data_IF_699620121474
#
_entry.id   IF_699620121474
#
_cell.length_a   1.000
_cell.length_b   1.000
_cell.length_c   1.000
_cell.angle_alpha   90.00
_cell.angle_beta   90.00
_cell.angle_gamma   90.00
#
_symmetry.space_group_name_H-M   'P 1'
#
loop_
_entity.id
_entity.type
_entity.pdbx_description
1 polymer ?
#
# COMPACT_ATOMS: atom_id res chain seq x y z
N UNK A 1 0.10 -42.79 -26.45
CA UNK A 1 1.38 -42.46 -25.36
C UNK A 1 1.93 -41.36 -24.40
N UNK A 2 1.62 -41.01 -23.40
CA UNK A 2 1.54 -39.68 -22.44
C UNK A 2 2.75 -39.13 -22.54
N UNK A 3 3.28 -38.51 -22.95
CA UNK A 3 4.52 -37.77 -22.59
C UNK A 3 4.54 -37.42 -20.89
N UNK A 4 5.28 -37.90 -20.54
CA UNK A 4 5.57 -37.38 -19.32
C UNK A 4 6.13 -35.71 -18.96
N UNK A 5 4.83 -35.21 -18.97
CA UNK A 5 5.91 -33.79 -18.16
C UNK A 5 6.55 -34.32 -16.87
N UNK A 6 7.82 -34.00 -16.69
CA UNK A 6 8.98 -33.82 -16.30
C UNK A 6 8.27 -32.46 -15.29
N UNK A 7 7.93 -32.37 -13.97
CA UNK A 7 7.64 -31.34 -13.23
C UNK A 7 9.26 -30.99 -12.85
N UNK A 8 10.00 -29.76 -13.39
CA UNK A 8 11.42 -29.55 -12.94
C UNK A 8 11.06 -28.50 -11.82
N UNK A 9 11.62 -29.24 -10.61
CA UNK A 9 11.79 -28.65 -9.13
C UNK A 9 12.96 -27.74 -9.30
N UNK A 10 12.73 -26.80 -8.11
CA UNK A 10 13.84 -25.84 -8.29
C UNK A 10 15.15 -26.31 -7.51
N UNK A 11 14.94 -27.33 -6.42
CA UNK A 11 15.61 -28.43 -5.89
C UNK A 11 16.19 -29.33 -6.40
N UNK A 12 15.82 -30.26 -8.01
CA UNK A 12 16.65 -31.03 -8.48
C UNK A 12 16.00 -31.29 -9.64
N UNK A 13 17.49 -31.09 -10.38
CA UNK A 13 17.70 -31.96 -11.72
C UNK A 13 17.86 -33.17 -11.83
N UNK A 14 16.96 -33.96 -12.29
CA UNK A 14 16.67 -35.04 -12.29
C UNK A 14 17.71 -36.13 -11.21
N UNK A 15 16.56 -35.91 -10.06
CA UNK A 15 16.14 -35.81 -8.89
C UNK A 15 17.55 -36.42 -8.16
N UNK A 16 18.65 -35.49 -8.59
CA UNK A 16 19.48 -34.83 -7.81
C UNK A 16 19.83 -33.75 -7.47
N UNK A 17 20.56 -33.49 -5.87
CA UNK A 17 20.86 -32.45 -5.21
C UNK A 17 21.27 -31.28 -5.88
N UNK A 18 20.96 -30.05 -5.92
CA UNK A 18 21.52 -29.24 -7.15
C UNK A 18 22.16 -27.98 -6.81
N UNK A 19 23.14 -28.45 -5.78
CA UNK A 19 24.19 -27.56 -5.02
C UNK A 19 25.33 -27.15 -5.71
N UNK A 20 25.01 -27.49 -6.64
CA UNK A 20 26.58 -27.49 -7.59
C UNK A 20 26.74 -27.40 -9.37
N UNK A 21 25.33 -26.69 -9.11
CA UNK A 21 25.34 -26.28 -11.13
C UNK A 21 25.10 -24.98 -11.52
N UNK A 22 25.43 -24.45 -11.98
CA UNK A 22 24.77 -22.40 -12.41
C UNK A 22 23.59 -22.72 -12.69
N UNK A 23 23.08 -21.98 -11.88
CA UNK A 23 21.53 -21.07 -11.07
C UNK A 23 20.99 -21.54 -12.15
N UNK A 24 20.87 -21.11 -13.82
CA UNK A 24 20.63 -20.46 -14.94
C UNK A 24 20.03 -22.48 -15.30
N UNK A 25 20.58 -23.52 -15.01
CA UNK A 25 19.90 -24.59 -15.61
C UNK A 25 19.05 -25.11 -14.95
N UNK A 26 18.95 -24.94 -13.24
CA UNK A 26 17.64 -25.68 -12.73
C UNK A 26 16.19 -25.09 -13.14
N UNK A 27 15.98 -23.63 -13.87
CA UNK A 27 15.18 -22.51 -13.74
C UNK A 27 14.64 -22.60 -15.37
N UNK A 28 13.57 -23.46 -15.74
CA UNK A 28 12.64 -23.41 -17.00
C UNK A 28 11.25 -22.68 -16.41
N UNK A 29 11.55 -21.29 -17.06
CA UNK A 29 10.22 -20.67 -17.15
C UNK A 29 9.04 -21.11 -17.26
N UNK A 30 8.12 -20.39 -16.15
CA UNK A 30 6.67 -21.02 -16.57
C UNK A 30 6.69 -22.28 -15.56
N UNK A 31 7.85 -23.04 -15.42
CA UNK A 31 7.37 -24.43 -14.80
C UNK A 31 8.08 -24.57 -13.17
N UNK A 32 8.78 -23.09 -12.45
CA UNK A 32 9.07 -23.45 -11.36
C UNK A 32 8.00 -23.43 -10.24
N UNK A 33 8.15 -24.50 -9.65
CA UNK A 33 7.46 -24.39 -7.99
C UNK A 33 8.04 -24.22 -7.07
N UNK A 34 7.92 -23.25 -5.97
CA UNK A 34 8.62 -23.65 -4.65
C UNK A 34 7.72 -24.54 -3.71
N UNK A 35 8.63 -25.40 -2.83
CA UNK A 35 8.50 -25.89 -2.13
C UNK A 35 8.75 -25.42 -0.52
N UNK A 36 8.28 -25.17 0.21
CA UNK A 36 8.41 -24.80 1.62
C UNK A 36 9.02 -26.63 2.61
N UNK A 37 10.29 -25.98 2.48
CA UNK A 37 10.86 -27.36 3.50
C UNK A 37 11.13 -26.77 4.87
N UNK A 38 11.65 -27.38 5.75
CA UNK A 38 12.12 -27.31 7.27
C UNK A 38 13.49 -26.23 6.64
N UNK A 39 14.18 -26.34 5.98
CA UNK A 39 15.03 -25.73 5.74
C UNK A 39 14.52 -24.10 4.91
N UNK A 40 14.57 -23.43 5.66
CA UNK A 40 14.03 -21.99 5.49
C UNK A 40 15.03 -21.25 4.66
N UNK A 41 16.79 -21.52 4.80
CA UNK A 41 17.76 -20.88 3.99
C UNK A 41 17.35 -21.56 2.37
N UNK A 42 17.60 -22.77 2.74
CA UNK A 42 16.94 -23.29 1.00
C UNK A 42 15.87 -22.96 0.07
N UNK A 43 14.57 -22.63 0.84
CA UNK A 43 14.03 -22.28 0.71
C UNK A 43 13.51 -20.76 0.34
N UNK A 44 14.00 -20.17 1.16
CA UNK A 44 14.72 -18.41 0.46
C UNK A 44 15.40 -18.24 -0.62
N UNK A 45 16.48 -18.92 -0.48
CA UNK A 45 17.32 -19.13 -1.94
C UNK A 45 16.42 -19.35 -3.28
N UNK A 46 15.54 -21.07 -2.88
CA UNK A 46 14.74 -20.78 -4.16
C UNK A 46 13.66 -20.11 -4.47
N UNK A 47 13.47 -19.15 -3.88
CA UNK A 47 12.29 -18.32 -3.87
C UNK A 47 13.23 -16.62 -4.28
N UNK A 48 14.15 -16.60 -4.52
CA UNK A 48 15.06 -15.75 -4.48
C UNK A 48 15.33 -15.89 -6.26
N UNK A 49 15.60 -17.45 -6.21
CA UNK A 49 15.82 -17.52 -7.58
C UNK A 49 14.82 -17.35 -8.64
N UNK A 50 13.15 -17.52 -8.36
CA UNK A 50 12.38 -17.98 -8.87
C UNK A 50 12.11 -16.20 -9.32
N UNK A 51 12.35 -15.09 -8.12
CA UNK A 51 11.73 -13.69 -8.26
C UNK A 51 12.89 -12.71 -9.17
N UNK A 52 13.81 -13.52 -9.37
CA UNK A 52 14.94 -13.27 -10.34
C UNK A 52 14.93 -13.44 -11.36
N UNK A 53 14.94 -15.33 -11.91
CA UNK A 53 14.96 -15.54 -13.30
C UNK A 53 13.74 -15.80 -13.64
N UNK A 54 12.73 -16.14 -12.76
CA UNK A 54 11.65 -17.37 -13.53
C UNK A 54 10.75 -15.63 -13.89
N UNK A 55 9.57 -16.44 -14.51
CA UNK A 55 8.58 -15.80 -15.07
C UNK A 55 7.22 -14.97 -14.49
N UNK A 56 6.40 -14.40 -15.28
CA UNK A 56 4.87 -13.98 -13.82
C UNK A 56 4.31 -15.28 -13.59
N UNK A 57 4.32 -16.20 -14.35
CA UNK A 57 3.16 -17.37 -14.14
C UNK A 57 4.40 -18.24 -12.75
N UNK A 58 5.50 -18.39 -12.91
CA UNK A 58 6.08 -19.22 -12.08
C UNK A 58 6.01 -18.24 -10.61
N UNK A 59 6.48 -16.83 -10.71
CA UNK A 59 5.39 -16.04 -9.17
C UNK A 59 4.18 -16.69 -8.97
N UNK A 60 2.71 -16.65 -9.81
CA UNK A 60 1.80 -17.23 -9.93
C UNK A 60 1.77 -18.43 -9.37
N UNK A 61 2.92 -19.11 -9.42
CA UNK A 61 3.01 -20.51 -8.65
C UNK A 61 3.39 -20.52 -7.06
N UNK A 62 3.93 -19.29 -6.90
CA UNK A 62 4.19 -19.68 -5.49
C UNK A 62 3.37 -20.28 -3.99
N UNK A 63 3.95 -19.96 -2.99
CA UNK A 63 3.08 -20.35 -1.67
C UNK A 63 2.14 -18.92 -1.45
N UNK A 64 0.91 -18.90 -1.17
CA UNK A 64 0.37 -17.05 -0.32
C UNK A 64 1.07 -17.21 0.68
N UNK A 65 1.05 -18.33 1.86
CA UNK A 65 1.90 -18.11 3.31
C UNK A 65 3.27 -17.45 3.19
N UNK A 66 4.15 -17.79 1.96
CA UNK A 66 5.69 -17.38 1.59
C UNK A 66 5.14 -16.36 1.46
N UNK A 67 4.87 -15.56 0.26
CA UNK A 67 4.84 -14.22 -0.28
C UNK A 67 4.25 -13.23 1.55
N UNK A 68 3.12 -13.92 1.97
CA UNK A 68 2.84 -13.20 2.93
C UNK A 68 3.86 -13.04 4.21
N UNK A 69 4.58 -14.39 4.68
CA UNK A 69 6.04 -14.40 5.51
C UNK A 69 6.63 -13.32 5.32
N UNK A 70 7.52 -13.26 3.83
CA UNK A 70 8.29 -12.82 3.13
C UNK A 70 8.05 -11.46 2.33
N UNK A 71 7.32 -10.79 2.56
CA UNK A 71 6.39 -9.48 2.11
C UNK A 71 7.74 -8.80 2.02
N UNK A 72 8.00 -8.26 3.57
CA UNK A 72 8.98 -7.26 3.85
C UNK A 72 10.49 -7.45 2.89
N UNK A 73 11.12 -8.95 2.87
CA UNK A 73 12.33 -9.27 1.84
C UNK A 73 11.88 -8.83 0.07
N UNK A 74 10.88 -9.72 0.04
CA UNK A 74 10.47 -9.49 -1.34
C UNK A 74 10.08 -7.94 -1.85
N UNK A 75 9.69 -7.06 -1.06
CA UNK A 75 9.30 -5.60 -1.69
C UNK A 75 11.03 -5.02 -1.55
N UNK A 76 11.93 -4.99 -1.17
CA UNK A 76 13.36 -4.70 -0.96
C UNK A 76 14.11 -5.32 -2.11
N UNK A 77 13.61 -6.36 -3.03
CA UNK A 77 14.15 -7.26 -3.71
C UNK A 77 14.35 -6.27 -5.59
N UNK A 78 15.23 -5.88 -5.91
CA UNK A 78 15.55 -5.43 -7.22
C UNK A 78 15.18 -6.09 -8.56
N UNK A 79 13.46 -6.17 -8.61
CA UNK A 79 13.02 -7.37 -9.27
C UNK A 79 11.74 -6.30 -10.37
N UNK A 80 11.43 -6.19 -11.58
CA UNK A 80 10.26 -5.84 -11.84
C UNK A 80 9.14 -5.61 -11.29
N UNK A 81 8.70 -4.79 -11.73
CA UNK A 81 6.92 -4.16 -10.98
C UNK A 81 6.28 -5.44 -11.34
N UNK A 82 5.94 -5.89 -12.50
CA UNK A 82 4.71 -6.77 -12.74
C UNK A 82 5.19 -7.74 -12.03
N UNK A 83 6.21 -8.11 -11.69
CA UNK A 83 6.64 -9.61 -10.97
C UNK A 83 5.92 -9.05 -9.16
N UNK A 84 6.29 -8.08 -9.31
CA UNK A 84 5.86 -7.53 -7.90
C UNK A 84 4.32 -7.31 -7.25
N UNK A 85 3.43 -6.63 -8.64
CA UNK A 85 2.10 -6.97 -8.54
C UNK A 85 1.50 -8.17 -9.01
N UNK A 86 2.50 -9.27 -9.40
CA UNK A 86 1.31 -10.68 -9.79
C UNK A 86 1.37 -11.41 -8.36
N UNK A 87 2.32 -11.40 -7.20
CA UNK A 87 1.96 -11.14 -5.74
C UNK A 87 0.76 -11.08 -5.07
N UNK A 88 -0.05 -10.21 -5.73
CA UNK A 88 -0.87 -9.96 -5.34
C UNK A 88 -2.09 -10.96 -5.09
N UNK A 89 -2.09 -11.48 -6.78
CA UNK A 89 -2.81 -12.60 -7.45
C UNK A 89 -2.92 -14.02 -6.52
N UNK A 90 -1.35 -14.22 -6.09
CA UNK A 90 -1.21 -14.91 -5.58
C UNK A 90 -1.82 -14.92 -3.85
N UNK A 91 -1.75 -13.71 -3.43
CA UNK A 91 -2.38 -13.85 -1.88
C UNK A 91 -4.15 -14.06 -2.07
N UNK A 92 -4.07 -13.22 -2.72
CA UNK A 92 -5.87 -13.01 -3.25
C UNK A 92 -6.18 -14.59 -3.28
N UNK A 93 -5.73 -15.43 -4.29
CA UNK A 93 -5.85 -16.55 -4.83
C UNK A 93 -7.29 -16.62 -5.37
N UNK A 94 -8.25 -17.69 -4.78
CA UNK A 94 -9.32 -17.79 -5.36
C UNK A 94 -10.49 -16.75 -4.36
N UNK A 95 -10.19 -16.35 -2.94
CA UNK A 95 -10.88 -15.26 -2.43
C UNK A 95 -11.02 -13.82 -3.11
N UNK A 96 -12.40 -13.53 -3.06
CA UNK A 96 -12.93 -12.24 -3.71
C UNK A 96 -11.98 -11.67 -2.71
N UNK A 97 -11.87 -10.27 -3.64
CA UNK A 97 -11.07 -8.92 -3.05
C UNK A 97 -12.27 -8.52 -1.60
N UNK A 98 -13.49 -8.38 -1.68
CA UNK A 98 -14.38 -7.91 -0.42
C UNK A 98 -13.65 -8.81 1.27
N UNK A 99 -13.76 -9.97 0.81
CA UNK A 99 -13.30 -11.15 1.84
C UNK A 99 -12.04 -11.10 2.30
N UNK A 100 -11.05 -10.20 1.77
CA UNK A 100 -9.62 -10.31 1.96
C UNK A 100 -9.97 -9.88 3.68
N UNK A 101 -9.11 -9.85 4.73
CA UNK A 101 -9.62 -9.77 6.16
C UNK A 101 -7.77 -8.92 6.17
N UNK A 102 -7.84 -7.60 7.14
CA UNK A 102 -7.44 -7.06 7.31
C UNK A 102 -6.12 -7.76 8.20
N UNK A 103 -5.83 -8.68 8.93
CA UNK A 103 -4.42 -9.25 9.11
C UNK A 103 -3.51 -10.23 7.96
N UNK A 104 -4.22 -10.19 6.61
CA UNK A 104 -3.91 -10.64 5.24
C UNK A 104 -3.03 -9.10 4.45
N UNK A 105 -4.00 -8.48 4.90
CA UNK A 105 -3.50 -7.07 4.52
C UNK A 105 -2.34 -6.26 5.24
N UNK A 106 -2.00 -6.50 6.64
CA UNK A 106 -1.39 -6.26 7.70
C UNK A 106 0.24 -6.89 6.98
N UNK A 107 0.17 -8.18 6.87
CA UNK A 107 1.16 -8.38 6.29
C UNK A 107 1.30 -8.79 5.21
N UNK A 108 0.66 -8.24 4.14
CA UNK A 108 0.86 -7.35 2.82
C UNK A 108 1.32 -6.10 2.51
N UNK A 109 1.45 -5.69 3.23
CA UNK A 109 1.89 -4.40 3.72
C UNK A 109 3.08 -3.70 3.06
N UNK A 110 4.50 -4.18 2.46
CA UNK A 110 5.60 -3.71 2.10
C UNK A 110 5.36 -4.01 0.27
N UNK A 111 4.38 -5.04 -0.12
CA UNK A 111 3.87 -4.99 -1.25
C UNK A 111 2.59 -4.38 -1.79
N UNK A 112 1.90 -3.87 -0.77
CA UNK A 112 0.54 -3.03 -1.43
C UNK A 112 0.57 -2.25 -2.46
N UNK A 113 1.69 -1.48 -2.10
CA UNK A 113 2.10 -0.40 -2.91
C UNK A 113 2.33 -0.80 -4.68
N UNK A 114 1.85 -1.94 -4.69
CA UNK A 114 2.12 -2.62 -6.32
C UNK A 114 0.81 -3.04 -6.81
N UNK A 115 -0.38 -3.13 -5.81
CA UNK A 115 -2.04 -3.36 -6.47
C UNK A 115 -2.36 -2.79 -7.04
N UNK A 116 -2.77 -3.09 -7.98
CA UNK A 116 -3.53 -2.03 -9.07
C UNK A 116 -5.04 -1.35 -8.36
N UNK A 117 -4.74 0.12 -8.33
CA UNK A 117 -6.19 1.02 -7.70
C UNK A 117 -7.38 -0.10 -8.38
N UNK A 118 -7.47 -0.51 -9.05
CA UNK A 118 -9.26 -0.84 -9.41
C UNK A 118 -9.42 -2.15 -8.40
N UNK A 119 -8.26 -3.03 -7.95
CA UNK A 119 -8.37 -4.13 -6.36
C UNK A 119 -8.70 -3.93 -5.44
N UNK A 120 -7.71 -2.11 -4.69
CA UNK A 120 -7.66 -1.04 -4.00
C UNK A 120 -9.21 -1.49 -3.64
N UNK A 121 -9.98 -0.59 -4.60
CA UNK A 121 -11.03 -0.01 -4.63
C UNK A 121 -12.25 -0.93 -4.45
N UNK A 122 -11.90 -2.21 -4.49
CA UNK A 122 -12.94 -3.57 -4.33
C UNK A 122 -12.23 -3.93 -3.25
N UNK A 123 -11.58 -4.13 -2.15
CA UNK A 123 -11.59 -4.11 -0.65
C UNK A 123 -12.94 -3.69 -0.07
N UNK A 124 -12.75 -4.46 0.82
CA UNK A 124 -14.49 -3.69 1.97
C UNK A 124 -13.64 -2.41 2.65
N UNK A 125 -14.31 -1.25 2.04
CA UNK A 125 -13.95 -0.11 2.41
C UNK A 125 -14.75 0.50 3.59
N UNK A 126 -16.19 -0.10 3.92
CA UNK A 126 -16.72 -0.41 5.03
C UNK A 126 -16.52 -0.49 6.27
N UNK A 127 -15.44 -1.69 6.41
CA UNK A 127 -14.39 -1.59 7.78
C UNK A 127 -13.66 -0.56 7.86
N UNK A 128 -13.53 0.08 9.28
CA UNK A 128 -12.91 1.22 9.43
C UNK A 128 -11.36 1.23 9.41
N UNK A 129 -11.19 -0.24 9.77
CA UNK A 129 -9.38 -0.64 9.98
C UNK A 129 -9.08 -0.67 8.55
N UNK A 130 -9.67 -1.42 7.64
CA UNK A 130 -9.02 -1.47 6.31
C UNK A 130 -9.32 0.01 5.46
N UNK A 131 -9.96 1.01 5.76
CA UNK A 131 -10.28 1.98 5.69
C UNK A 131 -8.71 2.69 6.06
N UNK A 132 -8.73 2.55 7.37
CA UNK A 132 -7.07 3.46 7.79
C UNK A 132 -6.27 2.42 7.32
N UNK A 133 -6.04 1.57 7.07
CA UNK A 133 -5.08 0.76 6.49
C UNK A 133 -4.55 1.74 5.19
N UNK A 134 -5.64 1.46 4.33
CA UNK A 134 -5.34 1.79 2.89
C UNK A 134 -4.77 3.46 2.88
N UNK A 135 -5.48 4.30 4.38
CA UNK A 135 -5.19 6.13 4.03
C UNK A 135 -4.18 5.84 4.93
N UNK A 136 -3.02 5.47 5.70
CA UNK A 136 -1.90 5.67 6.29
C UNK A 136 -1.11 4.72 5.73
N UNK A 137 -1.03 4.35 4.25
CA UNK A 137 -0.17 4.04 3.27
C UNK A 137 0.61 4.66 2.65
N UNK A 138 2.17 4.96 2.83
CA UNK A 138 2.78 6.10 2.29
C UNK A 138 2.89 5.85 0.76
N UNK A 139 3.28 5.03 0.53
CA UNK A 139 3.54 4.53 -0.85
C UNK A 139 2.61 4.24 -2.10
N UNK A 140 1.05 4.83 -1.43
CA UNK A 140 0.39 4.75 -2.48
C UNK A 140 0.30 5.99 -3.60
N UNK A 141 0.11 5.45 -5.01
CA UNK A 141 0.45 6.95 -5.81
C UNK A 141 -1.06 7.79 -6.06
N UNK A 142 -1.03 8.76 -6.23
CA UNK A 142 -2.39 9.67 -6.06
C UNK A 142 -3.51 9.42 -7.07
N UNK A 143 -3.29 8.39 -8.17
CA UNK A 143 -4.29 7.36 -8.81
C UNK A 143 -4.70 6.56 -7.96
N UNK A 144 -4.37 5.16 -7.30
CA UNK A 144 -4.61 4.70 -6.14
C UNK A 144 -5.64 5.16 -5.53
N UNK A 145 -4.76 6.44 -4.84
CA UNK A 145 -5.70 6.92 -3.65
C UNK A 145 -7.14 7.45 -4.37
N UNK A 146 -7.03 8.42 -5.54
CA UNK A 146 -8.01 9.13 -5.95
C UNK A 146 -9.61 8.14 -6.45
N UNK A 147 -8.75 6.84 -7.11
CA UNK A 147 -9.85 5.60 -7.58
C UNK A 147 -10.51 5.31 -5.58
N UNK A 148 -9.65 5.16 -5.11
CA UNK A 148 -10.03 4.14 -3.95
C UNK A 148 -10.67 5.22 -3.41
N UNK A 149 -10.67 6.96 -2.96
CA UNK A 149 -11.52 7.53 -2.53
C UNK A 149 -13.02 7.91 -3.08
N UNK A 150 -12.99 8.14 -4.53
CA UNK A 150 -14.24 8.19 -5.19
C UNK A 150 -15.29 6.84 -5.11
N UNK A 151 -14.37 5.79 -4.79
CA UNK A 151 -15.41 4.49 -4.08
C UNK A 151 -15.79 4.68 -3.05
N UNK A 152 -15.01 4.92 -2.16
CA UNK A 152 -15.98 5.22 -0.53
C UNK A 152 -16.37 6.57 -1.22
N UNK A 153 -16.63 7.55 -1.56
CA UNK A 153 -18.09 8.67 -1.49
C UNK A 153 -19.00 7.51 -1.92
N UNK A 154 -19.10 7.39 -2.63
CA UNK A 154 -20.05 6.35 -3.59
C UNK A 154 -20.74 5.76 -2.24
N UNK A 155 -20.41 4.98 -1.54
CA UNK A 155 -20.63 3.89 -0.53
C UNK A 155 -21.04 4.84 0.78
N UNK A 156 -20.20 5.56 1.06
CA UNK A 156 -20.43 6.72 2.49
C UNK A 156 -20.95 7.79 2.01
N UNK A 157 -22.55 8.11 2.20
CA UNK A 157 -23.19 9.29 1.57
C UNK A 157 -22.59 10.91 3.22
N UNK A 158 -22.09 10.29 3.91
CA UNK A 158 -22.01 10.58 5.23
C UNK A 158 -20.38 11.00 5.67
N UNK A 159 -19.66 10.79 4.17
CA UNK A 159 -18.05 10.79 4.08
C UNK A 159 -17.86 12.34 5.04
N UNK A 160 -18.59 13.57 4.68
CA UNK A 160 -18.19 14.59 5.16
C UNK A 160 -17.96 15.05 6.64
N UNK A 161 -18.33 14.03 7.57
CA UNK A 161 -18.24 14.61 8.99
C UNK A 161 -17.38 14.35 9.53
N UNK A 162 -16.73 14.95 10.42
CA UNK A 162 -15.14 14.79 11.17
C UNK A 162 -14.50 13.46 11.43
N UNK A 163 -15.24 12.33 11.56
CA UNK A 163 -14.91 10.93 11.86
C UNK A 163 -14.40 10.71 10.93
N UNK A 164 -15.64 10.49 10.03
CA UNK A 164 -14.99 9.52 8.43
C UNK A 164 -13.86 10.65 7.71
N UNK A 165 -13.32 11.51 7.69
CA UNK A 165 -12.36 12.82 7.16
C UNK A 165 -11.40 12.06 8.20
N UNK A 166 -11.70 11.89 9.35
CA UNK A 166 -10.17 11.47 10.29
C UNK A 166 -9.78 10.29 9.66
N UNK A 167 -10.58 9.40 9.26
CA UNK A 167 -10.15 7.56 9.06
C UNK A 167 -9.37 7.88 7.43
N UNK A 168 -9.77 8.85 6.65
CA UNK A 168 -9.75 8.83 4.80
C UNK A 168 -7.90 9.08 5.09
N UNK A 169 -7.20 9.91 6.39
CA UNK A 169 -6.27 10.09 5.87
C UNK A 169 -5.67 10.44 4.86
N UNK A 170 -4.62 10.13 4.15
CA UNK A 170 -4.08 9.87 3.05
C UNK A 170 -5.10 10.21 1.73
N UNK A 171 -6.25 9.39 2.00
CA UNK A 171 -7.47 9.46 1.01
C UNK A 171 -7.74 10.73 0.57
N UNK A 172 -8.12 11.76 1.50
CA UNK A 172 -8.11 12.98 0.87
C UNK A 172 -7.73 13.92 0.24
N UNK A 173 -6.53 13.19 -0.02
CA UNK A 173 -5.83 13.51 -1.50
C UNK A 173 -6.49 13.31 -2.49
N UNK A 174 -7.33 12.25 -2.53
CA UNK A 174 -8.16 11.48 -3.59
C UNK A 174 -9.55 11.97 -4.20
N UNK A 175 -9.54 13.01 -3.04
CA UNK A 175 -10.98 13.77 -2.93
C UNK A 175 -10.86 15.04 -4.02
N UNK A 176 -11.82 15.41 -4.98
CA UNK A 176 -11.36 16.45 -5.34
C UNK A 176 -12.22 17.83 -4.54
N UNK A 177 -11.17 18.56 -5.16
CA UNK A 177 -11.59 20.04 -4.46
C UNK A 177 -12.47 20.76 -4.33
N UNK A 178 -13.52 20.80 -5.25
CA UNK A 178 -15.25 21.29 -5.36
C UNK A 178 -15.72 20.73 -4.12
N UNK A 179 -15.71 19.75 -3.66
CA UNK A 179 -16.31 18.51 -2.83
C UNK A 179 -15.99 19.20 -1.55
N UNK A 180 -14.06 19.37 -1.28
CA UNK A 180 -14.13 19.77 0.16
C UNK A 180 -14.27 21.45 0.50
N UNK A 181 -14.26 22.10 -0.71
CA UNK A 181 -14.34 23.58 -0.74
C UNK A 181 -16.01 23.60 -0.24
N UNK A 182 -16.63 22.48 -0.29
CA UNK A 182 -18.27 22.57 -0.13
C UNK A 182 -18.40 22.43 1.59
N UNK A 183 -17.65 21.73 2.20
CA UNK A 183 -17.58 21.34 3.58
C UNK A 183 -17.07 22.26 4.86
N UNK A 184 -17.67 22.51 5.69
CA UNK A 184 -17.81 23.89 6.83
C UNK A 184 -16.39 24.01 7.19
N UNK A 185 -15.97 25.27 7.50
CA UNK A 185 -14.83 25.13 8.06
C UNK A 185 -14.74 24.85 9.62
N UNK A 186 -15.13 25.05 10.38
CA UNK A 186 -15.84 24.13 12.04
C UNK A 186 -15.66 22.38 11.30
N UNK A 187 -15.88 21.72 10.82
CA UNK A 187 -15.18 20.37 10.66
C UNK A 187 -13.83 20.14 10.91
N UNK A 188 -13.26 20.96 9.85
CA UNK A 188 -11.94 21.07 9.68
C UNK A 188 -11.45 21.35 10.65
N UNK A 189 -11.84 21.99 11.99
CA UNK A 189 -11.45 22.55 13.14
C UNK A 189 -11.06 20.88 14.20
N UNK A 190 -12.03 19.86 13.99
CA UNK A 190 -12.28 19.09 14.79
C UNK A 190 -11.29 17.56 14.19
N UNK A 191 -10.74 17.92 12.67
CA UNK A 191 -9.34 17.11 12.32
C UNK A 191 -8.28 17.02 13.62
N UNK A 192 -7.93 15.37 13.32
CA UNK A 192 -6.71 15.45 13.90
C UNK A 192 -5.62 15.74 12.66
N UNK A 193 -4.23 16.24 13.74
CA UNK A 193 -3.01 16.80 13.43
C UNK A 193 -2.36 15.44 12.33
N UNK A 194 -2.74 14.36 13.00
CA UNK A 194 -2.30 12.82 12.68
C UNK A 194 -2.70 12.54 11.07
N UNK A 195 -3.40 12.71 10.38
CA UNK A 195 -4.11 12.87 9.08
C UNK A 195 -3.10 13.46 8.40
N UNK A 196 -2.37 14.61 8.54
CA UNK A 196 -1.25 15.52 8.05
C UNK A 196 -0.01 14.92 7.52
N UNK A 197 0.41 13.95 8.75
CA UNK A 197 1.73 12.59 7.96
C UNK A 197 1.31 12.30 7.09
N UNK A 198 0.22 11.81 7.08
CA UNK A 198 -0.13 10.96 5.69
C UNK A 198 -0.20 11.61 4.20
N UNK A 199 -0.83 13.10 4.36
CA UNK A 199 -1.52 13.56 3.07
C UNK A 199 0.07 13.39 1.51
N UNK A 200 0.90 12.20 1.71
CA UNK A 200 1.68 12.24 0.84
C UNK A 200 1.79 12.50 -0.72
N UNK A 201 0.71 11.52 -0.93
CA UNK A 201 0.22 11.62 -2.33
C UNK A 201 -1.02 12.48 -2.90
N UNK A 202 -0.92 14.35 -2.11
CA UNK A 202 -1.80 15.22 -2.10
C UNK A 202 -1.11 16.31 -3.34
N UNK A 203 -1.45 16.79 -4.31
CA UNK A 203 -0.66 17.69 -5.12
C UNK A 203 -0.41 18.95 -4.28
N UNK A 204 0.50 19.77 -4.56
CA UNK A 204 0.82 21.10 -3.88
C UNK A 204 -0.61 21.92 -3.37
N UNK A 205 -1.20 22.30 -4.14
CA UNK A 205 -2.57 23.39 -4.45
C UNK A 205 -3.58 22.40 -3.61
N UNK A 206 -3.42 21.56 -3.11
CA UNK A 206 -4.18 20.37 -2.08
C UNK A 206 -4.00 20.46 -0.70
N UNK A 207 -2.29 20.58 -1.00
CA UNK A 207 -1.50 20.48 0.55
C UNK A 207 -1.78 21.81 1.06
N UNK A 208 -1.98 22.98 0.11
CA UNK A 208 -1.39 24.20 1.15
C UNK A 208 -3.50 24.87 1.18
N UNK A 209 -4.65 23.93 0.25
CA UNK A 209 -5.57 24.15 0.57
C UNK A 209 -5.92 23.41 2.06
N UNK A 210 -5.35 22.08 2.26
CA UNK A 210 -5.66 22.06 3.71
C UNK A 210 -4.79 22.46 4.62
N UNK A 211 -3.72 22.68 4.47
CA UNK A 211 -2.72 23.80 5.50
C UNK A 211 -3.26 24.81 5.71
N UNK A 212 -3.74 25.69 4.84
CA UNK A 212 -4.95 26.78 4.92
C UNK A 212 -6.15 26.65 5.49
N UNK A 213 -6.90 25.60 5.75
CA UNK A 213 -8.06 25.63 5.78
C UNK A 213 -8.11 24.82 7.70
N UNK A 214 -6.70 24.68 7.83
CA UNK A 214 -6.34 24.40 9.06
C UNK A 214 -5.89 25.37 10.06
N UNK A 215 -4.87 26.53 9.40
CA UNK A 215 -4.51 27.69 10.08
C UNK A 215 -5.28 28.81 10.08
N UNK A 216 -6.89 28.81 8.92
CA UNK A 216 -7.51 29.70 9.19
C UNK A 216 -8.11 30.50 10.65
N UNK A 217 -7.35 31.48 11.27
CA UNK A 217 -7.90 32.20 12.04
C UNK A 217 -9.05 32.68 12.52
N UNK A 218 -10.33 31.62 12.58
CA UNK A 218 -11.19 31.65 13.43
C UNK A 218 -11.09 30.50 14.99
N UNK A 219 -10.08 30.11 14.66
CA UNK A 219 -9.32 29.65 16.26
C UNK A 219 -8.30 30.25 16.57
N UNK A 220 -7.93 31.66 16.63
CA UNK A 220 -7.38 32.52 17.11
C UNK A 220 -8.37 33.28 17.72
N UNK A 221 -9.19 32.83 18.60
CA UNK A 221 -9.91 33.59 19.60
C UNK A 221 -8.76 33.83 21.02
N UNK A 222 -8.11 35.06 20.91
CA UNK A 222 -6.89 35.35 22.11
C UNK A 222 -5.76 34.98 21.84
N UNK A 223 -4.80 36.26 21.69
CA UNK A 223 -3.40 36.22 22.09
C UNK A 223 -3.09 35.29 22.92
N UNK A 224 -1.59 34.94 23.14
CA UNK A 224 -0.60 34.39 24.05
C UNK A 224 -1.05 33.14 24.67
N UNK A 225 -1.29 32.11 24.16
CA UNK A 225 -0.63 30.76 24.90
C UNK A 225 -0.79 29.49 23.54
N UNK A 226 0.21 29.41 23.45
CA UNK A 226 0.58 28.36 22.04
C UNK A 226 -0.08 26.77 22.89
N UNK A 227 -1.22 26.45 23.02
CA UNK A 227 -1.29 25.15 23.16
C UNK A 227 -0.73 23.96 22.21
N UNK A 228 -0.38 22.87 23.27
CA UNK A 228 0.73 22.06 23.05
C UNK A 228 0.29 21.69 21.41
N UNK A 229 -0.94 21.54 21.17
CA UNK A 229 -1.37 21.14 19.91
C UNK A 229 -1.03 22.78 18.98
N UNK A 230 -0.97 23.47 19.33
CA UNK A 230 -0.59 24.75 18.31
C UNK A 230 0.67 24.62 17.85
N UNK A 231 1.63 23.94 18.76
CA UNK A 231 3.17 23.92 18.42
C UNK A 231 3.56 22.33 17.76
N UNK A 232 2.66 21.57 18.19
CA UNK A 232 2.83 20.29 17.37
C UNK A 232 2.56 20.55 15.76
N UNK A 233 1.04 21.19 15.44
CA UNK A 233 0.66 22.00 14.38
C UNK A 233 1.91 22.32 13.43
N UNK A 234 2.59 23.36 14.51
CA UNK A 234 3.61 24.27 13.72
C UNK A 234 4.72 23.50 13.55
N UNK A 235 5.25 22.39 14.51
CA UNK A 235 6.28 21.45 14.08
C UNK A 235 6.34 20.32 12.73
N UNK A 236 4.76 20.47 12.61
CA UNK A 236 4.45 19.66 11.49
C UNK A 236 5.08 20.22 9.70
N UNK A 237 4.66 21.92 9.88
CA UNK A 237 4.47 22.50 9.02
C UNK A 237 6.29 22.76 8.73
N UNK A 238 7.08 22.51 10.08
CA UNK A 238 8.23 22.66 9.47
C UNK A 238 8.86 21.54 9.06
N UNK A 239 8.03 20.37 9.67
CA UNK A 239 8.72 19.34 9.10
C UNK A 239 8.52 18.68 7.76
N UNK A 240 7.31 19.06 7.28
CA UNK A 240 6.58 18.50 5.51
C UNK A 240 6.86 19.50 4.66
N UNK A 241 6.81 20.82 5.29
CA UNK A 241 7.32 21.91 3.84
C UNK A 241 8.58 21.96 3.67
N UNK A 242 8.76 21.93 1.92
CA UNK A 242 10.22 22.07 1.10
C UNK A 242 10.46 23.91 1.25
N UNK A 243 11.74 23.93 1.65
CA UNK A 243 11.82 25.41 1.72
C UNK A 243 11.63 26.47 0.60
N UNK A 244 11.32 26.14 -0.27
CA UNK A 244 10.27 26.90 -1.57
C UNK A 244 8.92 27.69 -1.03
N UNK A 245 8.00 26.26 -0.83
CA UNK A 245 6.69 26.12 -0.26
C UNK A 245 6.99 27.40 1.32
N UNK A 246 7.88 27.14 1.91
CA UNK A 246 7.87 28.25 3.13
C UNK A 246 7.98 29.26 3.19
N UNK A 247 8.73 30.08 1.87
CA UNK A 247 8.40 31.39 1.35
C UNK A 247 7.12 32.00 0.85
N UNK A 248 6.30 31.80 0.66
CA UNK A 248 5.52 31.51 0.11
C UNK A 248 3.65 31.89 0.54
N UNK A 249 4.40 31.53 1.84
CA UNK A 249 2.76 31.51 3.00
C UNK A 249 3.27 33.01 3.45
#
# INVERSE_FOLDING_TARGET
LTRMLHLCRSETFQGKSGVHMPFLEYLHKGHCRLKVTKDFMQTAVNAFAIFVSGDIMDIKNLPASYVLNSARTIAMMKVEREKLAATWHVVKGSTPTPNISYEVLEKFRPLFKHVNAREIARLNLSDDRILSYIGTHPDLNRHQVGVVASRYLQLNPRWTEPRYLNLMNNLLCGVPMTFMRRIPENTYLQLTHQLFYHIRACDPLQRRFYLTMMMRTQALGKSYSWSAREVSRLGLLLAEVSGSDLSAI
#
